data_IF_891720360807
#
_entry.id   IF_891720360807
#
_cell.length_a   1.000
_cell.length_b   1.000
_cell.length_c   1.000
_cell.angle_alpha   90.00
_cell.angle_beta   90.00
_cell.angle_gamma   90.00
#
_symmetry.space_group_name_H-M   'P 1'
#
loop_
_entity.id
_entity.type
_entity.pdbx_description
1 polymer ?
#
# COMPACT_ATOMS: atom_id res chain seq x y z
N UNK A 1 -5.39 -15.81 -3.55
CA UNK A 1 -5.80 -14.92 -2.14
C UNK A 1 -5.12 -14.12 -2.40
N UNK A 2 -4.89 -12.89 -1.95
CA UNK A 2 -4.40 -11.48 -1.56
C UNK A 2 -3.35 -11.95 -0.56
N UNK A 3 -2.30 -11.33 -0.31
CA UNK A 3 -1.58 -11.10 0.95
C UNK A 3 -1.71 -9.81 1.68
N UNK A 4 -2.35 -9.06 1.13
CA UNK A 4 -2.72 -7.94 1.57
C UNK A 4 -3.96 -7.73 2.22
N UNK A 5 -3.83 -6.91 3.12
CA UNK A 5 -5.05 -6.45 3.96
C UNK A 5 -5.42 -5.03 4.49
N UNK A 6 -6.34 -4.19 4.71
CA UNK A 6 -6.65 -3.36 5.10
C UNK A 6 -6.05 -3.84 7.01
N UNK A 7 -5.32 -2.22 7.11
CA UNK A 7 -4.58 -2.00 7.85
C UNK A 7 -2.66 -2.63 7.89
N UNK A 8 -2.92 -3.02 6.78
CA UNK A 8 -1.39 -3.52 6.73
C UNK A 8 -0.51 -2.10 6.09
N UNK A 9 0.99 -2.41 7.09
CA UNK A 9 1.38 -1.10 6.50
C UNK A 9 2.67 -1.63 5.37
N UNK A 10 3.11 -1.20 4.53
CA UNK A 10 3.22 -0.87 3.16
C UNK A 10 4.78 0.03 3.15
N UNK A 11 5.50 -0.25 2.00
CA UNK A 11 6.41 0.44 1.92
C UNK A 11 6.09 0.28 0.00
N UNK A 12 6.39 1.61 -0.13
CA UNK A 12 5.74 1.63 -1.84
C UNK A 12 7.36 1.49 -2.67
N UNK A 13 7.33 0.68 -3.63
CA UNK A 13 8.98 0.50 -4.10
C UNK A 13 8.64 1.40 -5.34
N UNK A 14 7.50 1.86 -6.16
CA UNK A 14 7.54 2.50 -7.82
C UNK A 14 7.07 3.34 -7.70
N UNK A 15 7.11 4.14 -8.97
CA UNK A 15 6.39 5.53 -8.78
C UNK A 15 7.02 6.62 -8.22
N UNK A 16 5.85 7.74 -8.32
CA UNK A 16 6.30 8.81 -7.97
C UNK A 16 6.05 9.30 -6.37
N UNK A 17 6.27 7.76 -5.78
CA UNK A 17 5.89 7.79 -4.10
C UNK A 17 6.88 6.70 -3.65
N UNK A 18 7.62 5.71 -4.11
CA UNK A 18 8.80 5.23 -4.44
C UNK A 18 9.30 5.50 -2.68
N UNK A 19 9.67 4.74 -2.15
CA UNK A 19 10.33 5.04 -0.93
C UNK A 19 9.04 5.03 0.43
N UNK A 20 8.38 5.82 -0.03
CA UNK A 20 7.50 6.27 0.98
C UNK A 20 6.63 5.05 1.88
N UNK A 21 6.10 5.33 2.93
CA UNK A 21 5.54 4.40 3.78
C UNK A 21 3.73 4.44 3.64
N UNK A 22 3.32 3.53 3.89
CA UNK A 22 1.83 3.85 4.24
C UNK A 22 1.30 2.81 5.04
N UNK A 23 -0.53 2.87 4.93
CA UNK A 23 -1.22 1.43 5.44
C UNK A 23 -2.20 1.68 4.66
N UNK A 24 -2.40 0.39 4.54
CA UNK A 24 -3.69 0.25 3.06
C UNK A 24 -5.32 0.31 3.42
N UNK A 25 -6.14 0.69 3.15
CA UNK A 25 -6.79 1.57 3.83
C UNK A 25 -8.12 0.99 2.63
N UNK A 26 -7.69 0.35 1.73
CA UNK A 26 -8.92 -0.52 1.24
C UNK A 26 -8.15 -1.10 -0.16
N UNK A 27 -9.21 -2.14 -0.76
CA UNK A 27 -8.51 -3.03 -1.60
C UNK A 27 -9.32 -3.61 -2.46
N UNK A 28 -8.70 -3.41 -3.90
CA UNK A 28 -10.04 -3.89 -5.22
C UNK A 28 -8.99 -5.66 -5.24
N UNK A 29 -10.08 -6.09 -5.11
CA UNK A 29 -9.79 -7.71 -5.51
C UNK A 29 -9.81 -7.90 -6.54
N UNK A 30 -10.12 -7.51 -7.58
CA UNK A 30 -10.97 -7.57 -9.06
C UNK A 30 -9.42 -6.99 -9.86
N UNK A 31 -8.93 -5.74 -9.29
CA UNK A 31 -7.69 -5.50 -10.50
C UNK A 31 -6.31 -5.30 -9.51
N UNK A 32 -6.40 -6.04 -8.48
CA UNK A 32 -5.08 -5.92 -7.56
C UNK A 32 -4.68 -4.34 -7.10
N UNK A 33 -5.49 -3.81 -6.72
CA UNK A 33 -4.86 -2.62 -6.81
C UNK A 33 -5.41 -2.64 -4.66
N UNK A 34 -4.31 -1.49 -4.52
CA UNK A 34 -4.17 -0.91 -3.37
C UNK A 34 -4.88 0.04 -3.12
N UNK A 35 -5.59 0.88 -2.11
CA UNK A 35 -5.84 1.96 -1.69
C UNK A 35 -4.75 2.48 -0.35
N UNK A 36 -3.70 3.44 -0.24
CA UNK A 36 -3.28 3.49 0.67
C UNK A 36 -2.62 4.77 0.99
N UNK A 37 -3.08 5.11 2.36
CA UNK A 37 -2.62 6.37 2.70
C UNK A 37 -1.49 6.10 4.11
N UNK A 38 -0.76 7.44 2.60
CA UNK A 38 0.86 7.52 2.77
C UNK A 38 0.72 8.08 4.62
N UNK A 39 2.17 7.81 5.70
CA UNK A 39 1.94 8.18 6.71
C UNK A 39 2.18 9.46 7.17
N UNK A 40 3.19 10.18 6.31
CA UNK A 40 3.66 11.22 6.73
C UNK A 40 2.48 12.31 6.50
N UNK A 41 1.79 12.14 5.49
CA UNK A 41 0.89 13.47 5.16
C UNK A 41 -0.68 12.92 5.13
N UNK A 42 -0.85 11.35 5.15
CA UNK A 42 -2.35 11.02 5.13
C UNK A 42 -2.82 11.06 4.02
N UNK A 43 -2.13 11.11 2.56
CA UNK A 43 -2.69 12.01 1.70
C UNK A 43 -3.23 9.74 1.11
N UNK A 44 -4.11 9.76 0.24
CA UNK A 44 -4.59 8.79 -0.15
C UNK A 44 -4.33 8.70 -1.42
N UNK A 45 -3.39 7.45 -1.98
CA UNK A 45 -2.86 6.76 -3.45
C UNK A 45 -3.33 5.41 -3.85
N UNK A 46 -3.70 5.65 -4.76
CA UNK A 46 -4.04 3.97 -5.71
C UNK A 46 -2.79 3.73 -6.22
N UNK A 47 -2.32 2.43 -5.50
CA UNK A 47 -1.63 1.54 -6.49
C UNK A 47 -1.84 0.26 -6.62
N UNK A 48 -0.92 -0.88 -7.42
CA UNK A 48 -0.71 -2.04 -7.65
C UNK A 48 -0.35 -2.63 -6.74
N UNK A 49 -0.56 -3.62 -6.18
CA UNK A 49 -0.02 -4.99 -5.53
C UNK A 49 1.29 -4.75 -5.52
N UNK A 50 1.70 -4.61 -6.81
CA UNK A 50 3.31 -5.84 -7.32
C UNK A 50 4.55 -4.54 -7.10
N UNK A 51 3.66 -2.76 -7.04
CA UNK A 51 4.77 -1.85 -6.35
C UNK A 51 4.61 -1.37 -4.96
N UNK A 52 4.63 -2.35 -4.22
CA UNK A 52 4.75 -2.26 -2.40
C UNK A 52 5.29 -3.25 -2.09
N UNK A 53 6.20 -3.18 -0.87
CA UNK A 53 6.53 -3.94 0.03
C UNK A 53 5.43 -4.21 1.75
N UNK A 54 5.03 -5.46 1.76
CA UNK A 54 4.63 -5.09 2.95
C UNK A 54 5.89 -5.09 4.14
N UNK A 55 5.81 -4.16 4.94
CA UNK A 55 6.19 -3.89 6.11
C UNK A 55 5.82 -4.83 7.54
N UNK A 56 6.51 -5.47 7.73
CA UNK A 56 6.47 -6.60 8.94
C UNK A 56 7.09 -6.00 10.49
N UNK A 57 6.63 -5.85 11.40
CA UNK A 57 6.84 -5.53 12.57
C UNK A 57 6.49 -6.69 13.36
N UNK A 58 7.62 -7.08 14.38
CA UNK A 58 7.91 -7.76 15.22
C UNK A 58 7.58 -7.77 16.39
#
# INVERSE_FOLDING_TARGET
>A
MSRFKKGDKVIITEGDFDGRWGVIVDKDVVGDELTVALGDSGQEIRTHEAHVNKVEDD
#
